data_IF_251114280838
#
_entry.id   IF_251114280838
#
_cell.length_a   1.000
_cell.length_b   1.000
_cell.length_c   1.000
_cell.angle_alpha   90.00
_cell.angle_beta   90.00
_cell.angle_gamma   90.00
#
_symmetry.space_group_name_H-M   'P 1'
#
loop_
_entity.id
_entity.type
_entity.pdbx_description
1 polymer ?
#
# COMPACT_ATOMS: atom_id res chain seq x y z
N UNK A 1 10.44 2.46 0.87
CA UNK A 1 11.66 3.41 0.83
C UNK A 1 12.48 2.22 0.19
N UNK A 2 12.85 1.13 0.86
CA UNK A 2 13.98 0.11 0.28
C UNK A 2 13.62 -0.15 -1.32
N UNK A 3 12.26 -0.63 -1.87
CA UNK A 3 12.12 -0.59 -3.05
C UNK A 3 12.59 0.37 -4.02
N UNK A 4 12.19 2.02 -3.91
CA UNK A 4 12.67 2.68 -4.46
C UNK A 4 14.05 3.37 -4.45
N UNK A 5 14.77 2.79 -3.16
CA UNK A 5 15.93 3.12 -3.33
C UNK A 5 16.72 1.96 -3.95
N UNK A 6 16.63 0.68 -3.82
CA UNK A 6 17.57 -0.37 -4.43
C UNK A 6 17.14 -0.79 -5.93
N UNK A 7 15.91 -0.30 -6.32
CA UNK A 7 15.27 -1.13 -7.59
C UNK A 7 15.16 0.60 -8.71
N UNK A 8 14.39 1.43 -7.72
CA UNK A 8 13.92 2.53 -8.74
C UNK A 8 14.93 3.04 -9.73
N UNK A 9 15.88 3.06 -9.35
CA UNK A 9 17.23 3.81 -10.85
C UNK A 9 17.41 2.82 -11.67
N UNK A 10 17.99 1.75 -10.89
CA UNK A 10 18.30 0.51 -11.34
C UNK A 10 17.19 -0.47 -12.78
N UNK A 11 16.11 -0.37 -12.05
CA UNK A 11 15.25 -0.84 -12.64
C UNK A 11 14.77 0.29 -13.92
N UNK A 12 14.77 1.56 -13.79
CA UNK A 12 14.69 2.97 -14.63
C UNK A 12 15.83 2.94 -15.76
N UNK A 13 17.16 2.74 -15.43
CA UNK A 13 18.11 2.42 -16.57
C UNK A 13 17.78 1.39 -17.68
N UNK A 14 17.46 0.10 -17.09
CA UNK A 14 17.55 -0.81 -17.85
C UNK A 14 16.11 -0.88 -18.73
N UNK A 15 14.80 -0.66 -17.94
CA UNK A 15 13.77 -0.53 -19.17
C UNK A 15 13.69 0.57 -20.03
N UNK A 16 14.55 1.66 -19.94
CA UNK A 16 15.06 2.33 -20.52
C UNK A 16 16.01 1.96 -21.94
N UNK A 17 16.65 1.22 -21.47
CA UNK A 17 17.86 0.84 -22.52
C UNK A 17 17.36 -0.32 -23.12
N UNK A 18 16.05 -1.16 -22.83
CA UNK A 18 15.32 -2.22 -23.20
C UNK A 18 13.99 -1.69 -24.16
N UNK A 19 13.67 -0.57 -23.92
CA UNK A 19 12.65 0.35 -24.56
C UNK A 19 11.42 -0.69 -24.15
N UNK A 20 11.41 -1.10 -22.45
CA UNK A 20 10.40 -2.15 -21.94
C UNK A 20 9.15 -1.29 -21.57
N UNK A 21 8.39 -1.35 -21.54
CA UNK A 21 6.98 -0.89 -20.70
C UNK A 21 6.31 -1.08 -20.07
N UNK A 22 6.43 -2.44 -19.97
CA UNK A 22 5.80 -3.38 -19.12
C UNK A 22 6.61 -4.63 -18.35
N UNK A 23 6.24 -4.99 -17.42
CA UNK A 23 7.35 -5.90 -16.54
C UNK A 23 7.35 -7.04 -17.40
N UNK A 24 6.06 -8.20 -18.04
CA UNK A 24 6.25 -8.94 -18.74
C UNK A 24 6.76 -8.91 -20.20
N UNK A 25 7.09 -7.21 -20.64
CA UNK A 25 7.66 -6.77 -21.59
C UNK A 25 9.50 -6.75 -21.24
N UNK A 26 9.65 -6.40 -20.14
CA UNK A 26 10.99 -5.98 -19.43
C UNK A 26 11.79 -7.97 -19.48
N UNK A 27 11.26 -8.98 -18.90
CA UNK A 27 11.53 -10.29 -18.88
C UNK A 27 11.65 -10.69 -20.36
N UNK A 28 10.66 -9.90 -21.17
CA UNK A 28 10.77 -10.74 -23.13
C UNK A 28 12.29 -10.14 -23.24
N UNK A 29 12.60 -8.91 -23.26
CA UNK A 29 13.12 -8.36 -23.69
C UNK A 29 14.47 -8.59 -23.34
N UNK A 30 14.66 -9.04 -21.75
CA UNK A 30 16.14 -8.96 -21.26
C UNK A 30 16.71 -10.22 -21.55
N UNK A 31 15.38 -11.58 -20.92
CA UNK A 31 16.19 -12.69 -21.90
C UNK A 31 16.01 -13.21 -22.90
N UNK A 32 15.58 -12.49 -23.95
CA UNK A 32 15.16 -12.52 -25.46
C UNK A 32 14.31 -13.77 -25.57
N UNK A 33 13.18 -14.28 -24.76
CA UNK A 33 12.52 -15.36 -24.51
C UNK A 33 11.16 -14.82 -24.80
N UNK A 34 10.09 -15.14 -25.98
CA UNK A 34 9.02 -15.25 -25.94
C UNK A 34 8.17 -15.87 -25.09
N UNK A 35 8.50 -16.98 -24.57
CA UNK A 35 7.51 -17.42 -24.20
C UNK A 35 7.70 -17.09 -22.43
N UNK A 36 8.90 -16.60 -22.29
CA UNK A 36 9.13 -15.88 -20.53
C UNK A 36 8.39 -14.79 -20.36
N UNK A 37 8.18 -14.01 -21.60
CA UNK A 37 7.08 -12.77 -21.56
C UNK A 37 5.68 -13.17 -21.29
N UNK A 38 5.06 -14.66 -22.51
CA UNK A 38 3.75 -14.87 -22.06
C UNK A 38 3.27 -15.85 -20.67
N UNK A 39 4.54 -16.40 -20.40
CA UNK A 39 4.21 -16.79 -18.69
C UNK A 39 4.38 -15.55 -17.47
N UNK A 40 5.16 -14.75 -17.91
CA UNK A 40 5.09 -13.80 -16.57
C UNK A 40 4.00 -13.01 -17.01
N UNK A 41 3.09 -12.36 -18.41
CA UNK A 41 2.05 -11.96 -18.27
C UNK A 41 0.91 -12.82 -17.71
N UNK A 42 0.83 -14.28 -18.03
CA UNK A 42 -0.09 -14.94 -17.41
C UNK A 42 -0.35 -15.11 -15.81
N UNK A 43 0.78 -14.96 -15.26
CA UNK A 43 1.03 -15.10 -13.95
C UNK A 43 0.88 -13.65 -13.47
N UNK A 44 0.83 -12.70 -13.70
CA UNK A 44 0.76 -11.19 -13.60
C UNK A 44 -0.63 -11.33 -13.14
N UNK A 45 -1.18 -11.88 -14.83
CA UNK A 45 -3.19 -11.77 -14.91
C UNK A 45 -3.34 -12.84 -13.86
N UNK A 46 -3.11 -13.59 -13.47
CA UNK A 46 -4.06 -15.07 -12.18
C UNK A 46 -3.71 -14.09 -11.14
N UNK A 47 -2.51 -13.78 -10.35
CA UNK A 47 -2.00 -13.35 -9.09
C UNK A 47 -3.31 -11.74 -9.22
N UNK A 48 -3.43 -11.02 -9.98
CA UNK A 48 -4.26 -9.74 -9.80
C UNK A 48 -5.51 -9.27 -9.79
N UNK A 49 -6.23 -11.11 -9.97
CA UNK A 49 -6.97 -11.00 -9.82
C UNK A 49 -8.26 -11.23 -8.54
N UNK A 50 -7.40 -11.64 -7.48
CA UNK A 50 -7.59 -11.91 -6.06
C UNK A 50 -7.21 -11.02 -5.20
N UNK A 51 -6.26 -10.01 -6.20
CA UNK A 51 -5.44 -9.14 -4.92
C UNK A 51 -6.66 -7.68 -5.82
N UNK A 52 -6.94 -7.62 -6.70
CA UNK A 52 -8.27 -6.96 -7.10
C UNK A 52 -9.47 -7.10 -6.05
N UNK A 53 -10.13 -8.32 -6.20
CA UNK A 53 -10.91 -8.81 -5.58
C UNK A 53 -10.38 -8.29 -3.78
N UNK A 54 -9.90 -8.37 -3.31
CA UNK A 54 -9.56 -7.93 -1.94
C UNK A 54 -9.43 -6.98 -1.60
N UNK A 55 -9.32 -5.50 -2.55
CA UNK A 55 -9.67 -3.94 -2.28
C UNK A 55 -10.43 -3.41 -2.78
N UNK A 56 -11.60 -4.25 -3.74
CA UNK A 56 -12.93 -4.06 -3.80
C UNK A 56 -13.61 -4.19 -2.60
N UNK A 57 -13.68 -5.83 -1.89
CA UNK A 57 -13.60 -6.17 -0.57
C UNK A 57 -13.80 -5.12 0.49
N UNK A 58 -12.76 -4.73 0.52
CA UNK A 58 -12.23 -3.63 1.70
C UNK A 58 -12.99 -2.03 1.50
N UNK A 59 -13.00 -1.43 -0.04
CA UNK A 59 -13.64 -0.43 0.05
C UNK A 59 -15.48 -0.51 0.25
N UNK A 60 -15.85 -1.70 -0.81
CA UNK A 60 -17.51 -2.09 -0.36
C UNK A 60 -17.68 -2.08 1.23
N UNK A 61 -17.17 -2.70 1.65
CA UNK A 61 -17.20 -3.06 3.27
C UNK A 61 -17.11 -1.43 4.00
N UNK A 62 -16.26 -0.64 3.77
CA UNK A 62 -16.47 0.90 4.23
C UNK A 62 -17.40 1.50 4.25
N UNK A 63 -17.97 1.51 2.96
CA UNK A 63 -19.08 2.57 2.02
C UNK A 63 -20.13 1.67 2.59
N UNK A 64 -20.59 0.29 2.51
CA UNK A 64 -21.36 -0.52 3.21
C UNK A 64 -21.66 -0.12 4.06
N UNK A 65 -20.40 -0.09 5.76
CA UNK A 65 -20.97 0.16 7.10
C UNK A 65 -21.37 1.72 7.01
N UNK A 66 -20.67 2.74 6.34
CA UNK A 66 -20.77 3.71 5.75
C UNK A 66 -21.83 4.37 5.49
N UNK A 67 -22.68 3.83 4.91
CA UNK A 67 -24.19 4.13 4.35
C UNK A 67 -25.42 3.17 3.83
N UNK A 68 -25.10 2.13 5.15
CA UNK A 68 -25.80 1.11 4.85
C UNK A 68 -26.35 0.35 3.80
N UNK A 69 -25.53 0.53 3.18
CA UNK A 69 -26.08 0.06 1.55
C UNK A 69 -25.62 -1.69 1.74
N UNK A 70 -26.36 -2.15 1.05
CA UNK A 70 -25.71 -3.87 0.95
C UNK A 70 -24.27 -3.78 -0.15
N UNK A 71 -23.61 -4.54 0.11
CA UNK A 71 -22.00 -4.86 -0.01
C UNK A 71 -22.43 -5.05 -1.60
N UNK A 72 -22.95 -5.90 -2.05
CA UNK A 72 -23.00 -6.19 -3.65
C UNK A 72 -23.06 -5.38 -4.79
N UNK A 73 -23.92 -4.10 -4.01
CA UNK A 73 -24.02 -2.72 -4.80
C UNK A 73 -23.15 -1.77 -4.59
N UNK A 74 -22.78 -1.63 -3.44
CA UNK A 74 -21.09 -1.26 -3.50
C UNK A 74 -20.24 -1.74 -4.31
N UNK A 75 -19.93 -3.23 -4.76
CA UNK A 75 -18.83 -3.81 -5.58
C UNK A 75 -19.35 -3.05 -6.83
N UNK A 76 -20.23 -3.51 -7.18
CA UNK A 76 -20.79 -3.53 -8.82
C UNK A 76 -20.40 -1.88 -8.86
N UNK A 77 -21.21 -0.86 -8.04
CA UNK A 77 -21.23 0.96 -8.31
C UNK A 77 -19.45 1.24 -8.37
N UNK A 78 -18.63 0.44 -7.42
CA UNK A 78 -17.33 0.74 -7.67
C UNK A 78 -16.56 0.18 -8.74
N UNK A 79 -16.81 -1.05 -8.86
CA UNK A 79 -16.44 -1.61 -9.82
C UNK A 79 -16.86 -0.74 -11.34
N UNK A 80 -17.83 -0.58 -11.66
CA UNK A 80 -18.41 0.20 -12.46
C UNK A 80 -17.65 1.90 -13.10
N UNK A 81 -17.87 2.46 -11.60
CA UNK A 81 -17.07 3.97 -11.77
C UNK A 81 -15.39 3.44 -11.67
N UNK A 82 -14.78 2.30 -11.59
CA UNK A 82 -13.32 2.47 -12.06
C UNK A 82 -13.32 2.10 -13.44
N UNK A 83 -13.56 1.20 -14.13
CA UNK A 83 -13.84 0.62 -15.21
C UNK A 83 -14.34 1.85 -16.05
N UNK A 84 -15.13 2.55 -15.71
CA UNK A 84 -15.15 3.74 -17.12
C UNK A 84 -14.38 5.09 -16.74
N UNK A 85 -13.48 5.51 -15.63
CA UNK A 85 -12.62 6.22 -15.66
C UNK A 85 -11.22 6.00 -16.23
N UNK A 86 -11.52 4.37 -16.11
CA UNK A 86 -9.94 4.00 -16.36
C UNK A 86 -10.22 3.72 -17.84
N UNK A 87 -10.94 3.05 -18.59
CA UNK A 87 -11.20 3.10 -19.99
C UNK A 87 -11.44 4.70 -20.82
N UNK A 88 -11.80 5.51 -20.10
CA UNK A 88 -11.51 6.50 -21.11
C UNK A 88 -10.41 7.37 -20.93
N UNK A 89 -9.74 7.40 -19.52
CA UNK A 89 -8.91 8.14 -19.00
C UNK A 89 -7.46 7.53 -19.09
N UNK A 90 -7.58 6.64 -19.41
CA UNK A 90 -5.92 5.71 -19.33
C UNK A 90 -4.90 5.70 -17.93
N UNK A 91 -3.82 5.60 -18.31
CA UNK A 91 -2.68 5.87 -17.27
C UNK A 91 -2.16 6.92 -16.84
N UNK A 92 -3.25 8.69 -17.79
CA UNK A 92 -2.78 9.82 -17.66
C UNK A 92 -3.71 10.14 -16.04
N UNK A 93 -5.16 9.91 -16.71
CA UNK A 93 -5.99 9.91 -15.25
C UNK A 93 -6.21 9.27 -14.12
N UNK A 94 -5.75 7.92 -14.09
CA UNK A 94 -5.37 7.18 -12.96
C UNK A 94 -4.27 7.90 -12.29
N UNK A 95 -3.15 8.45 -13.07
CA UNK A 95 -2.07 9.19 -12.46
C UNK A 95 -2.27 10.63 -11.13
N UNK A 96 -3.36 10.79 -12.52
CA UNK A 96 -3.73 12.13 -11.66
C UNK A 96 -5.02 12.32 -10.11
N UNK A 97 -5.66 11.05 -10.73
CA UNK A 97 -6.35 11.04 -9.46
C UNK A 97 -5.76 10.40 -8.70
N UNK A 98 -4.88 9.43 -8.49
CA UNK A 98 -3.61 9.02 -7.33
C UNK A 98 -3.36 10.06 -6.52
N UNK A 99 -2.90 11.30 -7.59
CA UNK A 99 -2.35 12.39 -6.57
C UNK A 99 -3.38 12.75 -5.93
N UNK A 100 -4.40 13.36 -6.55
CA UNK A 100 -5.18 14.18 -5.52
C UNK A 100 -6.07 13.14 -4.43
N UNK A 101 -6.28 12.11 -4.66
CA UNK A 101 -6.35 10.97 -3.51
C UNK A 101 -5.49 10.74 -2.58
N UNK A 102 -4.14 10.91 -2.79
CA UNK A 102 -2.61 11.33 -1.82
C UNK A 102 -2.95 12.29 -1.17
N UNK A 103 -3.28 13.62 -1.91
CA UNK A 103 -3.86 14.65 -1.06
C UNK A 103 -4.66 14.83 -0.03
N UNK A 104 -5.72 14.01 -0.32
CA UNK A 104 -6.96 13.53 0.60
C UNK A 104 -6.55 12.82 1.66
N UNK A 105 -5.99 11.94 1.29
CA UNK A 105 -5.55 11.49 2.44
C UNK A 105 -4.91 11.28 3.60
N UNK A 106 -3.67 12.17 3.02
CA UNK A 106 -2.89 13.03 3.70
C UNK A 106 -3.19 14.39 4.69
N UNK A 107 -4.34 15.01 4.09
CA UNK A 107 -4.93 15.92 5.19
C UNK A 107 -6.10 15.05 6.00
N UNK A 108 -6.37 13.94 5.32
CA UNK A 108 -7.60 13.19 6.41
C UNK A 108 -6.59 12.27 7.63
N UNK A 109 -5.95 11.77 7.08
CA UNK A 109 -5.25 10.91 8.72
C UNK A 109 -4.35 12.02 9.13
N UNK A 110 -4.29 13.11 8.87
CA UNK A 110 -3.63 14.38 10.21
C UNK A 110 -5.28 14.37 10.49
N UNK A 111 -6.41 15.04 10.71
CA UNK A 111 -7.42 15.14 10.61
C UNK A 111 -8.16 14.22 11.66
N UNK A 112 -8.08 13.24 11.17
CA UNK A 112 -8.35 11.98 12.37
C UNK A 112 -7.24 11.86 13.56
N UNK A 113 -5.96 11.66 13.47
CA UNK A 113 -5.13 12.29 14.71
C UNK A 113 -5.62 13.34 15.36
N UNK A 114 -5.69 13.99 15.08
CA UNK A 114 -5.71 15.81 16.19
C UNK A 114 -7.40 15.48 16.58
N UNK A 115 -8.44 14.50 15.66
CA UNK A 115 -9.70 14.30 16.09
C UNK A 115 -9.73 13.52 17.64
N UNK A 116 -9.09 12.47 17.04
CA UNK A 116 -8.54 10.95 18.24
C UNK A 116 -7.82 12.17 19.33
N UNK A 117 -6.60 12.69 19.10
CA UNK A 117 -5.63 13.21 20.26
C UNK A 117 -6.83 13.89 21.38
N UNK A 118 -8.05 14.66 20.24
CA UNK A 118 -8.71 16.10 21.24
C UNK A 118 -9.84 15.08 22.36
N UNK A 119 -10.12 14.36 20.94
CA UNK A 119 -11.04 13.25 22.26
C UNK A 119 -10.37 12.85 23.25
N UNK A 120 -8.99 12.04 23.38
CA UNK A 120 -8.70 11.60 24.30
C UNK A 120 -8.05 11.68 25.70
N UNK A 121 -7.99 13.46 25.55
CA UNK A 121 -7.11 14.57 26.17
C UNK A 121 -6.18 15.09 26.30
N UNK A 122 -5.76 14.63 24.37
CA UNK A 122 -4.03 14.71 24.39
C UNK A 122 -3.33 13.89 23.82
N UNK A 123 -2.19 14.04 23.55
CA UNK A 123 -0.97 12.77 23.38
C UNK A 123 -0.83 11.74 24.45
N UNK A 124 -0.30 13.05 25.40
CA UNK A 124 0.18 12.36 26.56
C UNK A 124 -0.99 10.96 27.46
N UNK A 125 -1.98 11.99 27.50
CA UNK A 125 -3.29 10.63 28.10
C UNK A 125 -3.76 9.55 27.33
N UNK A 126 -3.67 9.90 25.70
CA UNK A 126 -3.86 8.78 25.01
C UNK A 126 -2.81 7.36 24.88
N UNK A 127 -1.52 8.03 25.48
CA UNK A 127 -0.73 7.03 25.29
C UNK A 127 -1.04 6.04 26.68
N UNK A 128 -1.07 7.16 27.77
CA UNK A 128 -1.35 6.36 29.42
C UNK A 128 -2.67 5.25 29.44
N UNK A 129 -3.54 6.08 28.39
CA UNK A 129 -4.80 5.05 27.99
C UNK A 129 -5.01 3.79 27.57
N UNK A 130 -3.63 3.59 26.62
CA UNK A 130 -3.60 2.79 25.39
C UNK A 130 -2.45 1.45 26.36
N UNK A 131 -1.96 2.08 27.42
CA UNK A 131 -1.17 1.79 28.30
C UNK A 131 -1.87 0.45 29.17
N UNK A 132 -2.76 1.01 29.47
CA UNK A 132 -3.45 0.59 30.53
C UNK A 132 -4.63 -0.67 29.83
N UNK A 133 -4.74 -0.75 28.54
CA UNK A 133 -5.37 -2.08 27.48
C UNK A 133 -4.93 -3.17 27.49
N UNK A 134 -5.19 -4.25 28.34
CA UNK A 134 -5.11 -5.48 28.88
C UNK A 134 -4.76 -5.81 27.19
N UNK A 135 -3.65 -7.06 27.28
CA UNK A 135 -3.60 -7.64 25.81
C UNK A 135 -4.46 -9.07 25.96
N UNK A 136 -5.27 -8.83 24.96
CA UNK A 136 -5.87 -10.41 24.30
C UNK A 136 -5.23 -11.50 24.32
N UNK A 137 -5.68 -12.39 25.32
CA UNK A 137 -4.75 -14.21 25.52
C UNK A 137 -4.94 -14.23 24.02
N UNK A 138 -5.74 -14.25 23.25
CA UNK A 138 -5.87 -15.22 21.62
C UNK A 138 -4.85 -14.93 20.69
N UNK A 139 -4.42 -13.10 21.01
CA UNK A 139 -4.04 -12.54 20.03
C UNK A 139 -2.83 -12.31 20.68
N UNK A 140 -2.13 -12.40 22.01
CA UNK A 140 -0.96 -12.22 22.23
C UNK A 140 0.32 -13.67 22.32
N UNK A 141 1.32 -13.32 21.76
CA UNK A 141 2.79 -14.17 22.38
C UNK A 141 2.62 -14.63 23.57
N UNK A 142 2.92 -16.01 24.09
CA UNK A 142 2.46 -16.26 25.37
C UNK A 142 3.48 -15.80 26.43
N UNK A 143 4.83 -15.13 25.92
CA UNK A 143 5.61 -14.57 26.91
C UNK A 143 5.04 -13.08 27.63
N UNK A 144 4.08 -12.26 26.94
CA UNK A 144 3.52 -11.09 27.38
C UNK A 144 2.32 -11.46 27.16
N UNK A 145 1.93 -12.15 27.72
CA UNK A 145 0.89 -12.56 28.20
C UNK A 145 0.66 -11.66 29.23
N UNK A 146 -0.64 -10.91 29.93
CA UNK A 146 -0.44 -10.40 31.30
C UNK A 146 0.71 -9.32 31.27
N UNK A 147 1.41 -8.52 30.48
CA UNK A 147 2.15 -7.06 29.82
C UNK A 147 1.04 -6.35 29.68
N UNK A 148 0.86 -5.60 31.40
CA UNK A 148 0.80 -4.06 30.95
C UNK A 148 1.60 -3.03 29.92
N UNK A 149 0.84 -2.16 28.96
CA UNK A 149 1.83 -1.49 28.14
C UNK A 149 2.67 -2.34 27.05
N UNK A 150 2.04 -3.50 27.17
CA UNK A 150 2.65 -4.32 25.46
C UNK A 150 2.14 -3.44 23.95
N UNK A 151 0.66 -2.19 23.85
CA UNK A 151 0.59 -1.77 22.80
C UNK A 151 1.39 -0.36 22.81
N UNK A 152 2.22 0.28 23.84
CA UNK A 152 3.06 1.52 23.77
C UNK A 152 4.22 1.03 23.77
N UNK A 153 4.98 -0.53 23.78
CA UNK A 153 6.00 -1.15 23.65
C UNK A 153 6.78 -0.92 22.20
N UNK A 154 7.89 -0.69 21.90
CA UNK A 154 8.30 -0.64 20.42
C UNK A 154 7.97 -2.26 19.46
N UNK A 155 8.09 -3.11 20.01
CA UNK A 155 7.81 -4.72 19.62
C UNK A 155 6.31 -4.86 19.70
N UNK A 156 5.91 -4.20 20.52
CA UNK A 156 3.78 -4.39 20.73
C UNK A 156 3.94 -6.00 21.02
N UNK A 157 2.41 -6.32 20.96
CA UNK A 157 2.19 -7.56 22.17
C UNK A 157 2.47 -8.80 21.07
N UNK A 158 2.85 -9.15 19.90
CA UNK A 158 3.59 -9.84 19.11
C UNK A 158 4.92 -9.85 18.43
N UNK A 159 5.87 -9.69 19.36
CA UNK A 159 6.88 -9.40 18.21
C UNK A 159 7.35 -10.08 17.20
N UNK A 160 6.98 -11.92 17.33
CA UNK A 160 7.60 -12.16 16.15
C UNK A 160 6.70 -12.16 15.12
N UNK A 161 5.19 -12.14 15.16
CA UNK A 161 4.14 -12.12 13.98
C UNK A 161 4.56 -10.56 13.41
N UNK A 162 4.89 -9.39 14.28
CA UNK A 162 5.58 -7.88 13.92
C UNK A 162 6.35 -8.11 12.96
N UNK A 163 7.22 -9.05 12.98
CA UNK A 163 8.65 -9.10 12.19
C UNK A 163 7.89 -9.98 11.00
N UNK A 164 7.51 -10.93 11.12
CA UNK A 164 6.76 -10.98 9.95
C UNK A 164 5.99 -10.52 9.19
N UNK A 165 4.74 -9.60 9.44
CA UNK A 165 4.28 -8.80 8.75
C UNK A 165 5.60 -7.30 8.17
N UNK A 166 6.13 -6.95 9.20
CA UNK A 166 7.43 -5.96 8.74
C UNK A 166 8.10 -7.01 6.99
N UNK A 167 8.45 -8.14 7.46
CA UNK A 167 9.37 -8.79 6.25
C UNK A 167 8.19 -8.65 4.85
N UNK A 168 7.38 -9.16 5.37
CA UNK A 168 6.04 -9.55 4.23
C UNK A 168 5.64 -8.32 3.69
N UNK A 169 5.22 -7.19 4.04
CA UNK A 169 5.05 -5.98 3.56
C UNK A 169 6.33 -4.85 3.07
N UNK A 170 7.38 -5.43 3.86
CA UNK A 170 8.65 -4.56 2.99
C UNK A 170 9.17 -4.96 1.59
N UNK A 171 9.24 -6.30 1.37
CA UNK A 171 10.02 -7.61 0.48
C UNK A 171 8.92 -7.76 -0.11
N UNK A 172 7.59 -8.83 -0.20
CA UNK A 172 6.84 -8.77 -0.67
C UNK A 172 6.47 -7.91 -1.72
N UNK A 173 6.22 -6.80 -1.53
CA UNK A 173 5.59 -5.38 -2.29
C UNK A 173 6.70 -5.30 -3.42
N UNK A 174 7.79 -5.86 -3.40
CA UNK A 174 8.84 -5.14 -4.56
C UNK A 174 8.59 -6.00 -5.39
N UNK A 175 7.94 -6.99 -5.84
CA UNK A 175 7.64 -7.87 -6.62
C UNK A 175 6.32 -7.53 -7.61
N UNK A 176 5.62 -6.86 -6.90
CA UNK A 176 4.29 -6.47 -7.43
C UNK A 176 4.41 -5.30 -8.78
N UNK A 177 3.54 -6.00 -9.71
CA UNK A 177 3.59 -5.18 -10.92
C UNK A 177 3.16 -4.26 -11.22
N UNK A 178 2.27 -3.40 -10.23
CA UNK A 178 2.03 -1.72 -10.08
C UNK A 178 2.77 -1.03 -9.40
N UNK A 179 3.72 -1.51 -8.21
CA UNK A 179 4.72 -1.10 -7.87
C UNK A 179 5.80 -0.94 -8.80
N UNK A 180 6.13 -1.80 -9.79
CA UNK A 180 7.49 -2.46 -10.73
C UNK A 180 7.05 -0.93 -11.59
N UNK A 181 6.13 -1.14 -12.41
CA UNK A 181 5.39 0.03 -13.14
C UNK A 181 5.46 1.00 -13.28
N UNK A 182 5.18 1.66 -11.88
CA UNK A 182 5.61 3.39 -11.52
C UNK A 182 6.95 3.58 -11.94
N UNK A 183 8.12 2.77 -12.14
CA UNK A 183 9.59 3.26 -12.43
C UNK A 183 9.52 3.00 -13.96
N UNK A 184 8.87 2.23 -14.72
CA UNK A 184 8.83 2.16 -16.32
C UNK A 184 8.24 3.42 -16.39
N UNK A 185 7.22 4.28 -16.00
CA UNK A 185 6.65 5.55 -16.59
C UNK A 185 7.45 7.14 -15.78
N UNK A 186 8.26 6.74 -14.83
CA UNK A 186 9.52 8.23 -14.06
C UNK A 186 10.47 8.36 -15.36
N UNK A 187 10.27 10.08 -15.68
CA UNK A 187 10.88 10.51 -16.66
C UNK A 187 12.47 10.25 -16.81
N UNK A 188 12.84 10.55 -16.03
CA UNK A 188 14.36 10.90 -15.24
C UNK A 188 14.71 10.41 -14.53
N UNK A 189 16.32 9.71 -13.94
CA UNK A 189 16.72 9.37 -12.81
C UNK A 189 16.83 10.31 -11.66
N UNK A 190 16.87 11.93 -12.19
CA UNK A 190 16.24 12.31 -11.29
C UNK A 190 15.28 12.52 -10.17
N UNK A 191 13.70 12.24 -11.04
CA UNK A 191 12.61 12.03 -10.72
C UNK A 191 12.74 10.88 -9.86
N UNK A 192 13.37 10.33 -9.98
CA UNK A 192 13.22 8.65 -9.04
C UNK A 192 14.13 9.32 -7.69
N UNK A 193 14.65 9.64 -7.56
CA UNK A 193 15.30 10.75 -6.21
C UNK A 193 13.94 11.22 -5.45
N UNK A 194 13.48 12.39 -6.40
CA UNK A 194 12.37 13.40 -5.62
C UNK A 194 11.19 12.42 -5.46
N UNK A 195 11.09 11.77 -6.35
CA UNK A 195 9.77 10.58 -5.82
C UNK A 195 10.27 9.75 -4.79
N UNK A 196 11.52 9.04 -4.43
CA UNK A 196 11.83 8.27 -3.43
C UNK A 196 11.55 9.45 -1.59
N UNK A 197 11.35 10.37 -1.94
CA UNK A 197 11.58 11.44 -0.67
C UNK A 197 10.18 11.94 -1.00
N UNK A 198 9.63 12.09 -1.45
CA UNK A 198 8.22 12.40 -1.34
C UNK A 198 7.24 10.74 -0.92
N UNK A 199 7.34 9.55 -1.44
CA UNK A 199 6.79 9.09 -1.58
C UNK A 199 7.27 8.31 0.07
N UNK A 200 8.34 8.61 0.66
CA UNK A 200 9.45 8.16 1.74
C UNK A 200 8.09 9.34 3.18
N UNK A 201 8.53 10.36 2.63
CA UNK A 201 6.87 11.66 3.71
C UNK A 201 6.08 11.14 3.78
N UNK A 202 5.43 10.79 2.84
CA UNK A 202 3.92 9.95 2.56
C UNK A 202 3.58 8.93 3.58
N UNK A 203 4.79 7.79 3.45
CA UNK A 203 4.76 6.58 3.92
C UNK A 203 4.77 6.68 5.36
N UNK A 204 5.73 7.85 5.84
CA UNK A 204 5.84 8.10 7.62
C UNK A 204 4.63 8.97 7.67
N UNK A 205 3.98 9.86 7.21
CA UNK A 205 2.67 10.31 7.64
C UNK A 205 1.38 9.31 7.34
N UNK A 206 1.09 8.87 6.60
CA UNK A 206 0.48 7.84 6.87
C UNK A 206 0.35 6.51 7.34
N UNK A 207 1.25 5.75 7.79
CA UNK A 207 1.97 4.72 8.63
C UNK A 207 1.96 5.09 9.85
N UNK A 208 2.63 6.53 10.19
CA UNK A 208 2.58 6.44 11.58
C UNK A 208 1.56 7.05 12.13
N UNK A 209 0.32 7.32 11.06
CA UNK A 209 -1.02 8.01 11.80
C UNK A 209 -1.83 7.24 11.99
N UNK A 210 -1.87 5.88 11.10
CA UNK A 210 -2.85 4.92 11.11
C UNK A 210 -2.37 3.75 12.42
N UNK A 211 -0.94 3.40 12.63
CA UNK A 211 -0.47 2.72 13.86
C UNK A 211 0.11 3.82 15.28
#
# INVERSE_FOLDING_TARGET
LLAWVIMGRRTRVMTHHLDAKTMPDFFGKRYESKSLRIAASTIAFIFLIPYTASVYKGLSTLFGLAFNIDYRWCVIAMALLTAVYVILGGYMATAINDFIQGLIMLGGIVAIILAVLNGQGGFLTAIQKLSEIPTDPANTSPALQNMNGAFVSFFGPDPANLLGVVILTSLGTWGLPQMVGKFYAIKSERAVKTGTIVSTFFALVIAGGCY
#
